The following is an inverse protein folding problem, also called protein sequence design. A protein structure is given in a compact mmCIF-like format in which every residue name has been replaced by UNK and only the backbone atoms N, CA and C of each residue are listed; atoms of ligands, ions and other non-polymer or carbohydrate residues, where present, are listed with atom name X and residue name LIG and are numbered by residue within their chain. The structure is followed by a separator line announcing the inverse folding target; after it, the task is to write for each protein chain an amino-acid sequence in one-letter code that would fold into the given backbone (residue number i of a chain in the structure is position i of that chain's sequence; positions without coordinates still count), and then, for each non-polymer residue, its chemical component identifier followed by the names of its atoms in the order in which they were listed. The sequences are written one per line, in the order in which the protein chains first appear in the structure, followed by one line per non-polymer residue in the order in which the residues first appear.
data_IF_117711699341
#
_entry.id   IF_117711699341
#
_cell.length_a   1.000
_cell.length_b   1.000
_cell.length_c   1.000
_cell.angle_alpha   90.00
_cell.angle_beta   90.00
_cell.angle_gamma   90.00
#
_symmetry.space_group_name_H-M   'P 1'
#
loop_
_entity.id
_entity.type
_entity.pdbx_description
1 polymer ?
#
# COMPACT_ATOMS: atom_id res chain seq x y z
N UNK A 1 -8.51 13.59 1.25
CA UNK A 1 -8.79 12.29 1.96
C UNK A 1 -9.83 11.52 1.27
N UNK A 2 -10.19 11.93 -0.02
CA UNK A 2 -10.67 11.01 -0.59
C UNK A 2 -10.70 10.17 -1.64
N UNK A 3 -8.86 10.88 -2.27
CA UNK A 3 -8.11 9.66 -2.65
C UNK A 3 -7.10 8.95 -2.30
N UNK A 4 -6.51 9.09 -1.01
CA UNK A 4 -6.34 8.21 -0.30
C UNK A 4 -7.17 7.44 -0.09
N UNK A 5 -8.03 7.26 0.37
CA UNK A 5 -9.23 6.03 0.06
C UNK A 5 -9.65 5.48 -0.86
N UNK A 6 -9.79 6.26 -1.91
CA UNK A 6 -9.45 5.79 -3.62
C UNK A 6 -8.51 4.10 -3.45
N UNK A 7 -6.93 5.03 -2.95
CA UNK A 7 -6.04 4.64 -3.46
C UNK A 7 -6.06 3.45 -2.63
N UNK A 8 -6.08 3.22 -1.58
CA UNK A 8 -6.54 2.24 -0.19
C UNK A 8 -7.23 0.67 -0.59
N UNK A 9 -7.82 1.07 -1.67
CA UNK A 9 -8.62 0.18 -2.49
C UNK A 9 -8.82 -0.37 -3.89
N UNK A 10 -7.45 0.46 -4.29
CA UNK A 10 -6.68 0.02 -5.47
C UNK A 10 -6.18 -1.75 -5.88
N UNK A 11 -6.83 -2.10 -6.66
CA UNK A 11 -7.07 -3.89 -7.00
C UNK A 11 -5.05 -4.04 -7.60
N UNK A 12 -4.49 -2.67 -8.05
CA UNK A 12 -3.60 -2.74 -8.72
C UNK A 12 -1.84 -3.10 -7.45
N UNK A 13 -2.58 -2.87 -6.04
CA UNK A 13 -1.58 -3.02 -5.11
C UNK A 13 -1.06 -4.66 -4.80
N UNK A 14 -0.03 -5.12 -5.34
CA UNK A 14 0.44 -6.32 -5.00
C UNK A 14 0.47 -6.90 -3.81
N UNK A 15 0.40 -8.11 -3.96
CA UNK A 15 1.21 -8.43 -2.44
C UNK A 15 2.13 -9.29 -2.63
N UNK A 16 2.65 -10.18 -1.74
CA UNK A 16 3.68 -10.91 -1.32
C UNK A 16 3.48 -12.45 -1.75
N UNK A 17 4.22 -12.42 -3.20
CA UNK A 17 3.92 -13.59 -4.06
C UNK A 17 3.28 -13.41 -5.20
N UNK A 18 3.03 -12.62 -5.74
CA UNK A 18 2.47 -11.89 -6.95
C UNK A 18 3.58 -11.67 -7.78
N UNK A 19 3.95 -11.36 -9.21
CA UNK A 19 4.65 -11.26 -9.98
C UNK A 19 5.09 -9.99 -9.99
N UNK A 20 4.25 -8.99 -10.01
CA UNK A 20 4.49 -7.29 -9.93
C UNK A 20 4.69 -7.14 -8.31
N UNK A 21 5.13 -8.28 -7.07
CA UNK A 21 5.58 -7.50 -5.54
C UNK A 21 7.02 -7.34 -5.94
N UNK A 22 7.79 -5.85 -5.65
CA UNK A 22 8.95 -5.70 -5.68
C UNK A 22 9.66 -6.21 -4.82
N UNK A 23 9.51 -7.56 -3.78
CA UNK A 23 9.83 -7.35 -2.65
C UNK A 23 10.08 -8.91 -2.54
N UNK A 24 9.42 -9.66 -3.39
CA UNK A 24 9.72 -11.13 -3.21
C UNK A 24 10.80 -11.68 -2.58
N UNK A 25 11.55 -11.18 -3.30
CA UNK A 25 13.06 -12.04 -2.33
C UNK A 25 13.14 -11.88 -0.49
N UNK A 26 12.22 -11.37 -0.10
CA UNK A 26 12.21 -10.55 1.13
C UNK A 26 11.47 -11.29 1.99
N UNK A 27 9.62 -11.27 1.37
CA UNK A 27 8.51 -11.69 1.77
C UNK A 27 8.36 -12.87 1.12
N UNK A 28 7.80 -14.17 2.17
CA UNK A 28 7.14 -15.21 1.61
C UNK A 28 5.51 -14.74 0.91
N UNK A 29 4.94 -15.38 0.08
CA UNK A 29 3.96 -16.09 -0.49
C UNK A 29 3.02 -16.22 0.71
N UNK A 30 1.79 -15.74 0.69
CA UNK A 30 0.67 -17.15 1.99
C UNK A 30 0.88 -17.99 1.25
N UNK A 31 0.75 -19.55 2.36
CA UNK A 31 1.28 -20.52 1.86
C UNK A 31 0.38 -21.40 2.94
N UNK A 32 -0.21 -22.22 2.49
CA UNK A 32 -1.08 -23.44 3.34
C UNK A 32 -1.12 -24.75 2.58
N UNK A 33 -0.83 -26.05 3.10
CA UNK A 33 -1.02 -27.05 2.52
C UNK A 33 -1.91 -27.44 2.03
N UNK A 34 -3.17 -27.34 1.99
CA UNK A 34 -4.37 -27.16 1.85
C UNK A 34 -4.67 -26.29 0.95
N UNK A 35 -5.21 -26.33 -0.68
CA UNK A 35 -5.11 -25.33 -1.11
C UNK A 35 -6.44 -24.41 -1.17
N UNK A 36 -7.55 -24.89 -0.65
CA UNK A 36 -8.62 -24.07 0.16
C UNK A 36 -8.41 -23.06 0.90
N UNK A 37 -7.29 -23.70 2.16
CA UNK A 37 -6.74 -22.93 2.97
C UNK A 37 -5.37 -22.21 2.48
N UNK A 38 -5.12 -22.14 1.46
CA UNK A 38 -4.45 -21.07 1.27
C UNK A 38 -4.98 -19.86 0.09
N UNK A 39 -5.93 -20.15 -0.48
CA UNK A 39 -6.58 -19.14 -0.82
C UNK A 39 -7.32 -18.28 0.39
N UNK A 40 -7.90 -18.64 1.44
CA UNK A 40 -8.03 -18.11 2.66
C UNK A 40 -7.26 -17.38 2.89
N UNK A 41 -5.74 -17.98 3.56
CA UNK A 41 -4.84 -17.27 3.78
C UNK A 41 -4.70 -15.58 2.82
N UNK A 42 -4.67 -16.22 1.33
CA UNK A 42 -4.15 -14.68 0.55
C UNK A 42 -5.21 -13.46 0.74
N UNK A 43 -6.89 -14.26 0.93
CA UNK A 43 -7.75 -13.15 1.03
C UNK A 43 -7.62 -12.58 2.08
N UNK A 44 -7.34 -13.16 3.45
CA UNK A 44 -6.76 -12.60 4.78
C UNK A 44 -4.99 -11.88 4.91
N UNK A 45 -4.53 -12.02 4.26
CA UNK A 45 -3.68 -10.98 3.75
C UNK A 45 -3.62 -9.77 3.35
N UNK A 46 -4.84 -9.99 2.23
CA UNK A 46 -5.50 -9.04 1.34
C UNK A 46 -6.08 -7.53 1.92
N UNK A 47 -7.09 -8.56 2.97
CA UNK A 47 -8.08 -8.29 3.58
C UNK A 47 -6.60 -6.86 5.06
N UNK A 48 -6.21 -7.78 5.22
CA UNK A 48 -5.11 -6.99 6.59
C UNK A 48 -4.28 -5.43 6.08
N UNK A 49 -3.97 -6.10 4.96
CA UNK A 49 -3.11 -5.05 4.04
C UNK A 49 -4.31 -3.72 3.80
N UNK A 50 -5.21 -4.36 3.14
CA UNK A 50 -6.16 -2.79 2.56
C UNK A 50 -6.65 -2.51 4.45
N UNK A 51 -6.81 -2.90 5.02
CA UNK A 51 -7.00 -2.47 6.52
C UNK A 51 -5.72 -1.60 6.79
N UNK A 52 -4.61 -1.79 7.14
CA UNK A 52 -3.26 -1.21 6.84
C UNK A 52 -3.60 0.23 6.38
N UNK A 53 -4.11 0.20 4.65
CA UNK A 53 -4.11 1.24 4.09
C UNK A 53 -4.40 2.16 4.25
N UNK A 54 -6.17 1.86 4.72
CA UNK A 54 -6.93 3.02 5.06
C UNK A 54 -6.79 3.40 6.16
N UNK A 55 -6.04 2.56 7.56
CA UNK A 55 -5.79 3.65 8.46
C UNK A 55 -4.54 4.46 8.61
N UNK A 56 -3.74 4.15 7.33
CA UNK A 56 -2.36 4.77 7.28
C UNK A 56 -3.15 6.18 6.74
N UNK A 57 -3.87 5.63 5.84
CA UNK A 57 -4.69 6.96 4.88
C UNK A 57 -4.97 8.45 5.64
N UNK A 58 -5.70 7.80 6.61
CA UNK A 58 -5.82 8.79 7.54
C UNK A 58 -5.40 9.44 8.42
N UNK A 59 -4.46 8.84 9.48
CA UNK A 59 -3.39 9.21 10.23
C UNK A 59 -2.29 10.41 8.71
N UNK A 60 -2.08 9.73 7.97
CA UNK A 60 -1.21 10.26 7.48
C UNK A 60 -1.55 11.45 6.85
N UNK A 61 -2.88 11.86 6.65
CA UNK A 61 -3.13 13.01 5.78
C UNK A 61 -3.28 13.84 6.92
N UNK A 62 -3.66 13.63 8.44
CA UNK A 62 -3.61 14.62 9.66
C UNK A 62 -2.05 15.35 9.83
N UNK A 63 -1.38 14.31 9.37
CA UNK A 63 0.21 14.83 9.63
C UNK A 63 0.66 15.41 8.37
N UNK A 64 0.22 15.48 6.95
CA UNK A 64 0.38 16.15 6.00
C UNK A 64 0.07 17.67 5.91
N UNK A 65 -1.63 17.18 6.42
CA UNK A 65 -1.81 19.11 5.95
C UNK A 65 -2.13 19.40 7.26
N UNK A 66 -2.15 19.12 8.54
CA UNK A 66 -2.16 19.45 10.03
C UNK A 66 -3.57 20.44 10.51
N UNK A 67 -3.35 21.59 10.76
CA UNK A 67 -4.78 22.60 11.28
C UNK A 67 -5.46 22.84 10.06
N UNK A 68 -4.76 23.64 9.12
CA UNK A 68 -5.02 24.23 8.09
C UNK A 68 -5.94 23.68 7.03
N UNK A 69 -5.71 22.21 6.67
CA UNK A 69 -6.52 21.60 5.38
C UNK A 69 -6.54 21.92 4.17
N UNK A 70 -5.83 23.36 4.26
CA UNK A 70 -5.44 23.88 2.93
C UNK A 70 -4.57 23.06 2.07
N UNK A 71 -3.82 23.04 2.54
CA UNK A 71 -1.71 22.92 1.84
C UNK A 71 -0.91 21.45 2.51
N UNK A 72 -0.69 21.18 1.83
CA UNK A 72 0.53 19.84 2.34
C UNK A 72 1.60 20.12 2.97
N UNK A 73 2.70 19.75 3.79
CA UNK A 73 3.48 20.16 4.73
C UNK A 73 4.54 19.80 3.44
N UNK A 74 5.26 20.78 3.44
CA UNK A 74 6.83 20.98 2.43
C UNK A 74 7.55 20.24 2.62
N UNK A 75 7.88 19.70 4.33
CA UNK A 75 8.79 18.96 4.98
C UNK A 75 8.17 17.49 4.55
N UNK A 76 6.87 17.18 4.40
CA UNK A 76 6.37 15.73 3.66
C UNK A 76 6.85 15.38 2.70
N UNK A 77 6.13 16.67 1.90
CA UNK A 77 6.36 16.56 0.60
C UNK A 77 7.79 16.43 -0.31
N UNK A 78 8.69 17.11 0.20
CA UNK A 78 10.02 17.18 -0.11
C UNK A 78 10.65 15.35 -0.35
N UNK A 79 9.57 14.52 0.43
CA UNK A 79 9.73 12.62 -0.10
C UNK A 79 8.83 12.16 -1.32
N UNK A 80 8.25 12.77 -2.03
CA UNK A 80 7.24 12.43 -2.46
C UNK A 80 8.11 11.65 -3.82
N UNK A 81 8.91 11.65 -3.78
CA UNK A 81 10.11 11.64 -5.20
C UNK A 81 10.83 10.45 -4.60
N UNK A 82 11.12 10.23 -3.51
CA UNK A 82 11.85 9.61 -2.67
C UNK A 82 11.14 8.21 -2.90
N UNK A 83 12.13 7.37 -2.93
CA UNK A 83 11.48 5.93 -3.06
C UNK A 83 12.70 5.14 -2.14
N UNK A 84 11.90 4.25 -1.16
CA UNK A 84 12.41 3.53 -0.06
C UNK A 84 13.58 1.81 -0.98
N UNK A 85 14.54 1.62 -0.83
CA UNK A 85 15.41 0.58 -1.52
C UNK A 85 15.01 0.48 -2.95
N UNK A 86 14.89 2.12 -3.70
CA UNK A 86 14.48 2.13 -5.31
C UNK A 86 13.13 1.35 -5.40
N UNK A 87 12.30 0.64 -4.60
CA UNK A 87 11.34 0.18 -5.13
C UNK A 87 9.91 0.64 -4.92
N UNK A 88 8.89 0.33 -5.92
CA UNK A 88 7.55 1.11 -5.63
C UNK A 88 6.69 -0.17 -5.34
N UNK A 89 5.30 0.22 -4.91
CA UNK A 89 4.52 -0.89 -5.18
C UNK A 89 3.90 -1.44 -6.26
N UNK A 90 4.22 -0.09 -6.76
CA UNK A 90 3.64 -0.28 -8.52
C UNK A 90 4.22 0.46 -9.57
N UNK A 91 4.76 0.05 -10.48
CA UNK A 91 5.34 0.08 -11.32
C UNK A 91 4.75 1.77 -11.99
N UNK A 92 5.94 2.37 -12.45
CA UNK A 92 6.23 4.01 -13.22
C UNK A 92 4.94 3.88 -14.13
N UNK A 93 4.06 5.05 -13.74
CA UNK A 93 2.85 5.04 -14.64
C UNK A 93 1.80 4.04 -14.94
N UNK A 94 1.47 3.31 -13.74
CA UNK A 94 0.34 2.73 -13.14
C UNK A 94 -0.82 4.05 -12.50
N UNK A 95 -1.33 3.78 -12.86
CA UNK A 95 -2.65 5.01 -12.28
C UNK A 95 -3.40 4.36 -11.24
N UNK A 96 -3.37 4.59 -10.19
CA UNK A 96 -3.82 3.75 -8.78
C UNK A 96 -5.58 4.07 -8.82
#
# INVERSE_FOLDING_TARGET
MKDLSVLALSHHLPIPGEADFPLNSMYKAPTNKNEEAAYMVTDLMRAYLLQLRQELGVRLFEHVYGESNERPSKWWMCFARRRFMDKGLVSPGVVL
#
